data_IF_749140397860
#
_entry.id   IF_749140397860
#
_cell.length_a   1.000
_cell.length_b   1.000
_cell.length_c   1.000
_cell.angle_alpha   90.00
_cell.angle_beta   90.00
_cell.angle_gamma   90.00
#
_symmetry.space_group_name_H-M   'P 1'
#
loop_
_entity.id
_entity.type
_entity.pdbx_description
1 polymer ?
#
# COMPACT_ATOMS: atom_id res chain seq x y z
N UNK A 1 -5.16 -7.58 -1.02
CA UNK A 1 -4.64 -7.08 -0.08
C UNK A 1 -3.53 -7.09 1.17
N UNK A 2 -3.30 -6.23 1.31
CA UNK A 2 -1.57 -6.75 1.87
C UNK A 2 -1.16 -5.98 3.24
N UNK A 3 -0.92 -6.69 3.90
CA UNK A 3 -0.75 -6.39 5.27
C UNK A 3 1.07 -6.75 5.77
N UNK A 4 2.03 -5.76 5.69
CA UNK A 4 3.14 -5.82 6.62
C UNK A 4 3.81 -6.52 7.18
N UNK A 5 2.97 -7.10 8.09
CA UNK A 5 3.53 -8.09 9.15
C UNK A 5 2.57 -9.57 8.57
N UNK A 6 1.85 -9.66 7.43
CA UNK A 6 1.78 -10.94 6.72
C UNK A 6 0.93 -11.62 8.07
N UNK A 7 -0.33 -11.02 8.78
CA UNK A 7 -0.92 -11.88 9.51
C UNK A 7 -2.12 -12.16 8.99
N UNK A 8 -2.13 -13.47 9.69
CA UNK A 8 -3.67 -13.83 9.12
C UNK A 8 -5.19 -13.41 9.82
N UNK A 9 -4.89 -12.95 11.18
CA UNK A 9 -5.59 -12.06 11.63
C UNK A 9 -5.97 -10.75 10.92
N UNK A 10 -5.09 -10.43 11.14
CA UNK A 10 -5.66 -9.01 10.38
C UNK A 10 -5.92 -9.37 8.78
N UNK A 11 -5.64 -10.09 7.64
CA UNK A 11 -6.29 -10.30 6.43
C UNK A 11 -8.13 -10.51 6.49
N UNK A 12 -7.99 -11.59 7.37
CA UNK A 12 -9.41 -11.81 7.88
C UNK A 12 -10.38 -10.83 7.62
N UNK A 13 -10.09 -9.57 9.46
CA UNK A 13 -10.43 -8.34 9.31
C UNK A 13 -10.44 -7.13 8.54
N UNK A 14 -9.41 -7.24 7.36
CA UNK A 14 -9.75 -6.67 6.23
C UNK A 14 -10.52 -7.20 5.20
N UNK A 15 -10.57 -8.31 5.12
CA UNK A 15 -11.51 -9.13 3.76
C UNK A 15 -12.80 -8.96 3.89
N UNK A 16 -13.10 -9.07 5.82
CA UNK A 16 -14.77 -8.56 5.98
C UNK A 16 -14.43 -6.89 5.98
N UNK A 17 -13.71 -6.54 6.40
CA UNK A 17 -14.92 -4.97 6.08
C UNK A 17 -14.46 -4.33 4.79
N UNK A 18 -13.13 -4.95 3.83
CA UNK A 18 -13.42 -4.58 2.70
C UNK A 18 -14.66 -5.10 1.76
N UNK A 19 -15.15 -6.57 2.04
CA UNK A 19 -16.26 -7.19 1.55
C UNK A 19 -17.37 -6.46 1.85
N UNK A 20 -17.90 -6.19 3.08
CA UNK A 20 -18.55 -5.37 3.35
C UNK A 20 -18.87 -3.59 2.65
N UNK A 21 -18.23 -3.24 2.59
CA UNK A 21 -17.59 -1.47 2.19
C UNK A 21 -18.06 -2.10 0.98
N UNK A 22 -17.20 -2.16 0.65
CA UNK A 22 -16.56 -2.52 -0.85
C UNK A 22 -17.91 -2.95 -2.16
N UNK A 23 -18.29 -4.30 -1.00
CA UNK A 23 -19.41 -5.05 -2.55
C UNK A 23 -20.70 -4.43 -2.15
N UNK A 24 -20.81 -3.88 -1.26
CA UNK A 24 -22.35 -3.00 -1.32
C UNK A 24 -22.09 -1.64 -1.84
N UNK A 25 -21.07 -0.87 -1.82
CA UNK A 25 -20.85 -0.04 -3.07
C UNK A 25 -21.30 -0.42 -4.53
N UNK A 26 -20.12 -1.27 -5.11
CA UNK A 26 -20.25 -1.96 -6.23
C UNK A 26 -22.05 -2.98 -6.62
N UNK A 27 -22.26 -3.17 -5.43
CA UNK A 27 -23.10 -4.01 -5.93
C UNK A 27 -23.00 -5.34 -5.80
N UNK A 28 -21.58 -6.16 -6.13
CA UNK A 28 -21.17 -6.93 -6.30
C UNK A 28 -20.69 -8.05 -5.05
N UNK A 29 -21.67 -8.51 -4.23
CA UNK A 29 -21.77 -8.83 -3.34
C UNK A 29 -21.42 -10.28 -3.63
N UNK A 30 -20.80 -10.93 -2.97
CA UNK A 30 -19.90 -12.58 -3.07
C UNK A 30 -19.79 -12.63 -4.78
N UNK A 31 -18.92 -11.58 -5.17
CA UNK A 31 -18.50 -11.33 -6.67
C UNK A 31 -16.80 -11.22 -6.44
N UNK A 32 -16.46 -10.28 -5.39
CA UNK A 32 -15.78 -9.75 -5.29
C UNK A 32 -13.77 -11.49 -5.00
N UNK A 33 -12.89 -11.28 -5.30
CA UNK A 33 -11.89 -12.15 -5.11
C UNK A 33 -11.05 -11.00 -4.71
N UNK A 34 -10.71 -11.06 -3.26
CA UNK A 34 -9.44 -10.75 -2.63
C UNK A 34 -8.27 -11.19 -2.45
N UNK A 35 -7.56 -10.70 -3.70
CA UNK A 35 -5.93 -12.08 -3.91
C UNK A 35 -4.83 -11.39 -2.70
N UNK A 36 -4.21 -12.20 -1.64
CA UNK A 36 -3.58 -11.47 -0.96
C UNK A 36 -1.69 -11.09 -1.23
N UNK A 37 -1.54 -10.41 -1.23
CA UNK A 37 -0.29 -10.06 -1.62
C UNK A 37 0.90 -10.92 -0.41
N UNK A 38 1.67 -12.21 -0.41
CA UNK A 38 2.41 -12.95 0.29
C UNK A 38 3.91 -12.49 0.04
N UNK A 39 4.21 -11.60 -1.08
CA UNK A 39 5.55 -11.53 -1.17
C UNK A 39 6.92 -10.40 -0.60
N UNK A 40 6.13 -9.80 -0.36
CA UNK A 40 6.45 -8.67 0.82
C UNK A 40 6.32 -8.74 2.40
N UNK A 41 7.28 -9.19 3.50
CA UNK A 41 7.02 -9.62 4.84
C UNK A 41 8.00 -8.34 5.66
N UNK A 42 7.08 -7.62 6.23
CA UNK A 42 8.06 -6.61 7.12
C UNK A 42 9.28 -7.18 8.43
N UNK A 43 10.42 -6.75 8.39
CA UNK A 43 11.77 -7.27 9.26
C UNK A 43 11.43 -6.19 9.87
N UNK A 44 11.25 -5.17 10.38
CA UNK A 44 11.57 -4.45 11.46
C UNK A 44 9.89 -3.83 11.91
N UNK A 45 9.92 -3.04 13.07
CA UNK A 45 8.37 -2.45 13.53
C UNK A 45 8.40 -1.11 13.58
N UNK A 46 8.69 -0.70 12.33
CA UNK A 46 8.86 1.33 12.10
C UNK A 46 8.37 1.17 10.18
N UNK A 47 8.37 0.44 9.44
CA UNK A 47 8.82 0.76 8.00
C UNK A 47 6.90 -0.16 7.51
N UNK A 48 6.07 -0.08 8.53
CA UNK A 48 4.53 -0.58 7.53
C UNK A 48 4.37 0.17 6.73
N UNK A 49 4.30 1.89 7.13
CA UNK A 49 3.53 2.81 6.00
C UNK A 49 4.44 2.57 4.73
N UNK A 50 6.15 2.13 4.95
CA UNK A 50 6.52 2.29 3.41
C UNK A 50 6.02 1.31 3.10
N UNK A 51 6.16 -0.36 3.27
CA UNK A 51 6.09 -1.33 2.85
C UNK A 51 4.55 -1.19 2.12
N UNK A 52 3.50 -0.26 2.34
CA UNK A 52 2.08 0.13 2.31
C UNK A 52 2.29 0.66 0.79
N UNK A 53 3.35 1.55 1.00
CA UNK A 53 3.59 2.61 0.13
C UNK A 53 4.07 2.00 -1.73
N UNK A 54 5.22 1.42 -0.84
CA UNK A 54 6.17 0.30 -1.69
C UNK A 54 5.38 -0.40 -2.77
N UNK A 55 4.60 -1.38 -2.04
CA UNK A 55 4.12 -2.58 -2.54
C UNK A 55 2.68 -1.91 -3.44
N UNK A 56 2.19 -0.68 -3.35
CA UNK A 56 1.11 0.12 -3.93
C UNK A 56 1.60 0.54 -5.28
N UNK A 57 3.05 1.04 -4.86
CA UNK A 57 3.42 1.32 -6.41
C UNK A 57 4.15 0.73 -7.29
N UNK A 58 4.29 -0.67 -6.69
CA UNK A 58 4.36 -1.73 -7.44
C UNK A 58 3.88 -2.14 -8.34
N UNK A 59 2.26 -2.41 -7.35
CA UNK A 59 0.98 -2.67 -8.35
C UNK A 59 0.43 -1.89 -9.59
N UNK A 60 0.77 -0.73 -9.12
CA UNK A 60 -0.09 -0.18 -10.31
C UNK A 60 0.89 0.14 -11.12
N UNK A 61 2.61 -0.22 -11.38
CA UNK A 61 3.07 0.52 -12.26
C UNK A 61 3.63 -1.41 -12.89
N UNK A 62 2.83 -2.58 -12.29
CA UNK A 62 3.31 -3.45 -12.53
C UNK A 62 4.97 -3.86 -12.22
N UNK A 63 5.79 -3.57 -11.23
CA UNK A 63 6.81 -3.80 -11.37
C UNK A 63 7.10 -5.32 -10.42
N UNK A 64 8.17 -5.57 -10.88
CA UNK A 64 8.62 -7.28 -10.22
C UNK A 64 9.21 -6.61 -9.03
N UNK A 65 8.88 -7.50 -7.70
CA UNK A 65 9.16 -7.67 -7.05
C UNK A 65 10.56 -8.04 -6.66
N UNK A 66 11.78 -8.05 -5.67
CA UNK A 66 12.98 -8.19 -5.70
C UNK A 66 13.09 -7.77 -4.28
N UNK A 67 14.05 -8.87 -3.77
CA UNK A 67 14.02 -8.62 -1.78
C UNK A 67 15.48 -7.80 -1.58
N UNK A 68 16.00 -7.26 -2.67
CA UNK A 68 17.31 -6.17 -2.32
C UNK A 68 16.72 -5.10 -1.87
N UNK A 69 15.15 -4.56 -2.72
CA UNK A 69 14.31 -3.62 -1.67
C UNK A 69 14.53 -3.02 -0.23
N UNK A 70 14.73 -4.63 0.39
CA UNK A 70 14.73 -4.87 1.74
C UNK A 70 16.12 -3.61 2.09
N UNK A 71 16.98 -3.48 1.23
CA UNK A 71 18.06 -2.63 1.73
C UNK A 71 17.96 -1.27 1.42
N UNK A 72 17.06 -1.12 0.65
CA UNK A 72 16.44 0.43 0.08
C UNK A 72 15.86 0.88 1.52
N UNK A 73 15.13 0.49 2.25
CA UNK A 73 14.21 1.20 3.26
C UNK A 73 14.68 2.77 3.64
N UNK A 74 15.97 3.26 3.88
CA UNK A 74 16.07 4.43 4.17
C UNK A 74 15.68 5.19 3.07
N UNK A 75 16.28 5.12 1.53
CA UNK A 75 16.11 5.26 0.40
C UNK A 75 14.26 5.72 -0.26
N UNK A 76 13.73 4.67 0.44
CA UNK A 76 12.14 4.76 0.59
C UNK A 76 11.89 5.56 1.15
N UNK A 77 11.81 5.66 2.17
CA UNK A 77 11.28 6.67 2.95
C UNK A 77 11.87 8.09 2.86
N UNK A 78 13.00 8.55 2.05
CA UNK A 78 13.01 9.78 1.57
C UNK A 78 12.38 10.01 0.08
N UNK A 79 12.14 8.75 -0.47
CA UNK A 79 11.53 8.94 -2.29
C UNK A 79 10.17 9.33 -1.17
N UNK A 80 9.82 8.77 -0.73
CA UNK A 80 8.33 8.92 -0.51
C UNK A 80 8.21 10.38 0.35
N UNK A 81 8.77 10.91 1.26
CA UNK A 81 9.09 12.19 1.86
C UNK A 81 9.11 12.87 0.46
N UNK A 82 9.83 12.99 -0.28
CA UNK A 82 10.03 14.34 -1.38
C UNK A 82 9.02 14.10 -2.48
N UNK A 83 8.17 12.84 -2.51
CA UNK A 83 6.99 13.07 -3.60
C UNK A 83 5.76 13.71 -2.79
N UNK A 84 5.50 13.46 -1.41
CA UNK A 84 5.05 14.28 -0.63
C UNK A 84 5.17 15.70 -1.10
N UNK A 85 6.48 16.37 -0.44
CA UNK A 85 6.75 17.68 -0.59
C UNK A 85 6.32 17.86 -1.81
N UNK A 86 6.51 17.17 -3.16
CA UNK A 86 6.23 18.05 -4.69
C UNK A 86 5.37 17.80 -5.24
N UNK A 87 4.26 17.05 -4.54
CA UNK A 87 2.98 17.62 -4.37
C UNK A 87 2.13 18.07 -3.88
N UNK A 88 2.66 18.59 -2.59
CA UNK A 88 2.02 19.20 -1.78
C UNK A 88 2.63 21.02 -1.97
N UNK A 89 3.56 21.16 -2.72
CA UNK A 89 3.98 22.57 -3.56
C UNK A 89 3.22 22.73 -4.64
N UNK A 90 2.78 21.83 -5.58
CA UNK A 90 1.97 21.70 -6.60
C UNK A 90 0.74 22.44 -6.72
N UNK A 91 0.32 21.69 -4.87
CA UNK A 91 -1.17 21.60 -4.64
C UNK A 91 -1.16 23.67 -4.01
N UNK A 92 -0.09 23.96 -3.48
CA UNK A 92 0.02 25.69 -2.86
C UNK A 92 0.06 26.18 -4.21
N UNK A 93 0.57 25.92 -5.17
CA UNK A 93 0.72 26.96 -6.56
C UNK A 93 -1.00 26.76 -6.59
N UNK A 94 -1.46 25.90 -7.33
CA UNK A 94 -2.63 25.59 -7.83
C UNK A 94 -3.86 26.44 -6.96
N UNK A 95 -3.50 26.69 -5.28
CA UNK A 95 -4.91 27.31 -4.92
C UNK A 95 -4.18 29.03 -4.81
N UNK A 96 -3.57 29.49 -5.49
CA UNK A 96 -2.70 30.63 -5.26
C UNK A 96 -3.12 31.68 -6.17
N UNK A 97 -3.57 30.38 -7.47
CA UNK A 97 -4.08 30.76 -8.79
C UNK A 97 -5.65 31.15 -8.97
#
# INVERSE_FOLDING_TARGET
MFDPLQSDSNYKIIEKSMGQVVAGILGLKDMLVFERISWCKQQDNSSCGIWCLAVLEMLITNALWDDSIYELVPYLRMRYLYKAIAFIEKIAIIADE
#
